data_IF_614283700522
#
_entry.id   IF_614283700522
#
_cell.length_a   1.000
_cell.length_b   1.000
_cell.length_c   1.000
_cell.angle_alpha   90.00
_cell.angle_beta   90.00
_cell.angle_gamma   90.00
#
_symmetry.space_group_name_H-M   'P 1'
#
loop_
_entity.id
_entity.type
_entity.pdbx_description
1 polymer ?
#
# COMPACT_ATOMS: atom_id res chain seq x y z
N UNK A 1 -5.45 -16.69 19.37
CA UNK A 1 -5.62 -16.63 17.84
C UNK A 1 -5.18 -15.68 17.61
N UNK A 2 -4.64 -15.92 16.41
CA UNK A 2 -4.10 -14.14 15.64
C UNK A 2 -5.43 -14.18 14.70
N UNK A 3 -5.57 -12.76 15.23
CA UNK A 3 -7.19 -12.10 14.53
C UNK A 3 -6.63 -11.70 12.95
N UNK A 4 -7.35 -12.05 11.76
CA UNK A 4 -7.18 -11.55 10.70
C UNK A 4 -7.21 -10.15 10.80
N UNK A 5 -6.57 -9.01 10.27
CA UNK A 5 -6.27 -7.87 10.03
C UNK A 5 -7.51 -7.06 8.95
N UNK A 6 -6.93 -7.33 7.84
CA UNK A 6 -7.75 -7.18 6.50
C UNK A 6 -8.30 -8.81 5.85
N UNK A 7 -9.43 -8.65 5.47
CA UNK A 7 -10.27 -9.86 4.79
C UNK A 7 -10.83 -9.23 3.58
N UNK A 8 -10.55 -9.67 1.98
CA UNK A 8 -10.97 -9.89 1.17
C UNK A 8 -11.60 -11.12 1.02
N UNK A 9 -12.90 -11.70 0.56
CA UNK A 9 -13.56 -12.83 0.67
C UNK A 9 -14.57 -12.43 -1.05
N UNK A 10 -14.15 -13.13 -1.71
CA UNK A 10 -14.76 -13.44 -2.96
C UNK A 10 -15.08 -12.38 -3.67
N UNK A 11 -13.73 -11.50 -3.63
CA UNK A 11 -13.81 -10.65 -4.58
C UNK A 11 -13.85 -10.67 -6.33
N UNK A 12 -14.76 -10.21 -6.84
CA UNK A 12 -14.96 -10.01 -8.28
C UNK A 12 -15.19 -8.82 -8.86
N UNK A 13 -14.05 -8.08 -10.13
CA UNK A 13 -14.02 -6.61 -10.82
C UNK A 13 -14.15 -7.13 -12.17
N UNK A 14 -14.92 -6.06 -12.39
CA UNK A 14 -14.96 -5.69 -14.02
C UNK A 14 -15.70 -4.52 -14.32
N UNK A 15 -16.18 -4.37 -15.29
CA UNK A 15 -16.51 -2.78 -15.97
C UNK A 15 -17.50 -3.67 -17.07
N UNK A 16 -18.62 -3.00 -17.41
CA UNK A 16 -19.56 -3.11 -18.21
C UNK A 16 -18.93 -2.74 -19.55
N UNK A 17 -19.40 -3.17 -20.76
CA UNK A 17 -18.65 -3.22 -22.21
C UNK A 17 -20.03 -3.35 -22.86
N UNK A 18 -20.36 -3.31 -24.19
CA UNK A 18 -21.18 -3.54 -25.22
C UNK A 18 -21.25 -4.84 -25.35
N UNK A 19 -22.90 -5.22 -24.86
CA UNK A 19 -23.30 -6.91 -24.95
C UNK A 19 -23.41 -7.16 -23.66
N UNK A 20 -22.86 -6.40 -22.51
CA UNK A 20 -22.68 -7.31 -21.38
C UNK A 20 -21.71 -6.66 -19.78
N UNK A 21 -21.40 -7.66 -19.15
CA UNK A 21 -20.11 -7.86 -18.72
C UNK A 21 -19.08 -8.09 -18.26
N UNK A 22 -17.69 -7.26 -18.73
CA UNK A 22 -16.98 -8.00 -18.74
C UNK A 22 -16.02 -8.23 -17.65
N UNK A 23 -15.71 -9.14 -16.82
CA UNK A 23 -14.58 -9.78 -15.37
C UNK A 23 -13.44 -9.48 -16.26
N UNK A 24 -12.63 -9.65 -14.99
CA UNK A 24 -10.96 -8.78 -15.33
C UNK A 24 -10.56 -9.74 -13.81
N UNK A 25 -10.92 -9.70 -12.54
CA UNK A 25 -10.65 -10.76 -11.74
C UNK A 25 -11.89 -11.17 -11.06
N UNK A 26 -12.18 -12.54 -10.72
CA UNK A 26 -12.92 -13.50 -10.18
C UNK A 26 -12.39 -13.60 -8.84
N UNK A 27 -13.11 -14.21 -7.90
CA UNK A 27 -13.49 -14.83 -6.81
C UNK A 27 -11.98 -14.70 -5.93
N UNK A 28 -11.45 -13.69 -5.97
CA UNK A 28 -10.05 -13.39 -5.20
C UNK A 28 -10.25 -13.60 -3.60
N UNK A 29 -10.01 -14.36 -2.99
CA UNK A 29 -9.37 -14.37 -1.14
C UNK A 29 -8.19 -14.17 -0.82
N UNK A 30 -8.56 -13.21 0.08
CA UNK A 30 -6.75 -12.97 1.07
C UNK A 30 -7.23 -12.73 2.59
N UNK A 31 -6.66 -13.15 3.11
CA UNK A 31 -6.59 -12.73 4.83
C UNK A 31 -4.93 -12.26 4.80
N UNK A 32 -4.92 -10.94 5.16
CA UNK A 32 -3.69 -10.13 5.86
C UNK A 32 -3.56 -10.20 7.69
N UNK A 33 -2.66 -11.01 8.12
CA UNK A 33 -2.35 -10.97 9.30
C UNK A 33 -1.42 -9.46 9.80
N UNK A 34 -1.53 -9.17 11.00
CA UNK A 34 -0.55 -8.48 11.68
C UNK A 34 0.44 -8.21 11.38
N UNK A 35 1.20 -7.44 10.79
CA UNK A 35 2.91 -7.36 10.91
C UNK A 35 3.05 -8.62 9.49
N UNK A 36 2.69 -9.10 8.78
CA UNK A 36 2.54 -9.73 7.54
C UNK A 36 3.17 -8.79 6.56
N UNK A 37 3.64 -9.08 5.24
CA UNK A 37 3.59 -8.73 4.06
C UNK A 37 3.28 -9.94 3.28
N UNK A 38 2.30 -9.46 2.41
CA UNK A 38 2.08 -10.18 1.20
C UNK A 38 1.86 -9.44 -0.20
N UNK A 39 2.60 -9.89 -0.88
CA UNK A 39 3.09 -9.46 -2.63
C UNK A 39 1.55 -10.43 -3.01
N UNK A 40 1.18 -8.98 -3.94
CA UNK A 40 0.32 -10.00 -5.59
C UNK A 40 1.16 -9.66 -6.58
N UNK A 41 1.40 -10.72 -7.61
CA UNK A 41 2.19 -10.88 -8.68
C UNK A 41 0.83 -11.32 -9.66
N UNK A 42 1.37 -10.25 -11.17
CA UNK A 42 0.21 -10.89 -11.72
C UNK A 42 0.55 -9.89 -13.23
N UNK A 43 0.63 -10.07 -14.37
CA UNK A 43 1.00 -9.14 -15.86
C UNK A 43 -0.17 -8.20 -15.47
N UNK A 44 0.14 -7.42 -16.34
CA UNK A 44 -0.51 -5.93 -16.36
C UNK A 44 -1.62 -6.45 -16.26
N UNK A 45 -2.65 -5.62 -16.47
CA UNK A 45 -4.05 -5.36 -16.61
C UNK A 45 -5.00 -6.37 -16.00
N UNK A 46 -4.24 -7.38 -15.13
CA UNK A 46 -5.27 -8.65 -14.81
C UNK A 46 -6.34 -7.91 -13.41
N UNK A 47 -6.04 -6.42 -13.24
CA UNK A 47 -7.05 -5.72 -12.02
C UNK A 47 -6.38 -5.39 -10.64
N UNK A 48 -4.91 -5.34 -10.66
CA UNK A 48 -4.37 -5.49 -9.06
C UNK A 48 -4.31 -4.26 -8.58
N UNK A 49 -4.74 -3.08 -9.38
CA UNK A 49 -4.50 -0.99 -9.08
C UNK A 49 -6.05 -1.77 -8.77
N UNK A 50 -6.75 -2.05 -9.35
CA UNK A 50 -8.46 -2.01 -9.10
C UNK A 50 -8.14 -2.82 -7.53
N UNK A 51 -8.06 -3.99 -7.56
CA UNK A 51 -8.05 -4.49 -6.22
C UNK A 51 -7.43 -3.81 -5.31
N UNK A 52 -6.69 -3.30 -5.34
CA UNK A 52 -5.81 -2.27 -4.12
C UNK A 52 -6.74 -1.14 -4.12
N UNK A 53 -7.42 -0.73 -4.80
CA UNK A 53 -9.14 0.81 -4.76
C UNK A 53 -9.55 -0.34 -3.70
N UNK A 54 -10.19 -1.46 -3.90
CA UNK A 54 -11.22 -2.00 -3.62
C UNK A 54 -11.02 -2.62 -1.97
N UNK A 55 -10.18 -2.43 -1.76
CA UNK A 55 -9.08 -3.48 -0.50
C UNK A 55 -9.07 -1.95 0.31
N UNK A 56 -9.14 -0.84 -0.10
CA UNK A 56 -8.96 0.46 0.24
C UNK A 56 -9.80 0.87 0.66
N UNK A 57 -11.30 0.46 0.15
CA UNK A 57 -12.55 1.26 0.14
C UNK A 57 -12.69 2.42 -0.33
N UNK A 58 -11.36 2.36 -1.63
CA UNK A 58 -12.09 3.80 -2.97
C UNK A 58 -12.87 3.31 -3.73
N UNK A 59 -13.29 2.06 -4.13
CA UNK A 59 -13.95 1.36 -5.26
C UNK A 59 -14.61 0.73 -4.40
N UNK A 60 -15.82 0.18 -5.12
CA UNK A 60 -16.40 -1.16 -4.67
C UNK A 60 -16.55 -2.37 -5.65
N UNK A 61 -16.57 -2.84 -5.39
CA UNK A 61 -16.41 -4.32 -5.86
C UNK A 61 -17.44 -4.76 -6.27
N UNK A 62 -17.79 -5.65 -7.81
CA UNK A 62 -18.70 -5.93 -8.41
C UNK A 62 -19.47 -7.05 -7.27
N UNK A 63 -19.30 -8.26 -6.58
CA UNK A 63 -19.74 -9.32 -6.25
C UNK A 63 -18.05 -9.33 -5.50
N UNK A 64 -18.68 -9.81 -3.65
CA UNK A 64 -17.73 -9.93 -2.44
C UNK A 64 -17.38 -8.94 -1.53
N UNK A 65 -16.88 -9.60 -0.83
CA UNK A 65 -17.00 -8.08 0.79
C UNK A 65 -15.20 -8.06 1.30
N UNK A 66 -15.17 -6.72 1.62
CA UNK A 66 -13.73 -6.46 2.09
C UNK A 66 -14.12 -6.27 4.22
N UNK A 67 -13.25 -6.79 4.87
CA UNK A 67 -13.40 -6.46 6.27
C UNK A 67 -12.28 -5.84 6.62
N UNK A 68 -11.97 -5.07 7.67
CA UNK A 68 -11.22 -4.73 8.63
C UNK A 68 -11.32 -4.77 10.05
N UNK A 69 -10.48 -5.88 10.97
CA UNK A 69 -10.80 -6.13 11.80
C UNK A 69 -12.20 -6.63 12.37
N UNK A 70 -12.88 -7.35 11.26
CA UNK A 70 -14.16 -7.97 11.05
C UNK A 70 -15.50 -6.93 10.77
N UNK A 71 -15.12 -5.81 10.82
CA UNK A 71 -16.01 -4.44 10.63
C UNK A 71 -15.73 -4.09 8.68
N UNK A 72 -17.32 -4.70 8.28
CA UNK A 72 -16.92 -4.08 6.50
C UNK A 72 -16.38 -3.05 6.08
N UNK A 73 -15.62 -3.09 5.22
CA UNK A 73 -14.97 -1.30 4.71
C UNK A 73 -15.87 -1.44 3.31
N UNK A 74 -16.48 0.02 3.82
CA UNK A 74 -17.42 0.79 2.63
C UNK A 74 -17.12 1.78 2.28
N UNK A 75 -15.71 2.16 2.63
CA UNK A 75 -15.22 3.96 1.95
C UNK A 75 -13.92 3.81 3.36
N UNK A 76 -13.21 4.79 2.55
CA UNK A 76 -11.38 4.66 3.29
C UNK A 76 -11.70 4.59 4.41
N UNK A 77 -10.53 4.41 4.97
CA UNK A 77 -10.69 3.91 6.63
C UNK A 77 -9.43 4.31 7.26
N UNK A 78 -9.10 5.16 8.45
CA UNK A 78 -8.38 5.49 8.53
C UNK A 78 -6.93 5.03 9.02
N UNK A 79 -7.20 3.96 9.45
CA UNK A 79 -6.06 2.55 9.12
C UNK A 79 -5.75 1.58 8.47
N UNK A 80 -5.80 2.43 7.17
CA UNK A 80 -5.26 1.61 6.16
C UNK A 80 -4.85 3.20 5.15
N UNK A 81 -3.67 2.97 5.01
CA UNK A 81 -3.43 3.89 3.74
C UNK A 81 -2.81 2.94 2.60
N UNK A 82 -2.50 3.98 1.54
CA UNK A 82 -2.29 3.64 0.01
C UNK A 82 -1.11 4.38 -0.30
N UNK A 83 -0.45 4.09 -1.01
CA UNK A 83 0.81 4.17 -1.73
C UNK A 83 0.77 4.26 -2.98
N UNK A 84 0.38 4.75 -4.55
CA UNK A 84 0.46 4.34 -5.34
C UNK A 84 1.48 4.29 -6.06
N UNK A 85 1.78 3.90 -7.67
CA UNK A 85 3.15 3.88 -8.56
C UNK A 85 3.51 5.29 -8.73
N UNK A 86 2.64 6.68 -9.11
CA UNK A 86 2.97 7.92 -8.74
C UNK A 86 2.79 8.14 -7.63
N UNK A 87 4.14 9.22 -6.91
CA UNK A 87 3.71 9.64 -5.59
C UNK A 87 2.63 10.74 -5.06
N UNK A 88 2.00 10.50 -6.43
CA UNK A 88 0.96 11.83 -6.25
C UNK A 88 1.30 13.22 -5.14
N UNK A 89 1.86 13.74 -5.25
CA UNK A 89 2.45 14.93 -4.39
C UNK A 89 2.02 16.17 -4.90
N UNK A 90 1.09 17.08 -4.06
CA UNK A 90 0.86 18.04 -4.04
C UNK A 90 1.85 18.98 -4.70
N UNK A 91 1.87 19.70 -5.92
CA UNK A 91 2.92 20.45 -5.97
C UNK A 91 2.70 22.25 -5.80
N UNK A 92 1.45 22.50 -5.27
CA UNK A 92 1.83 23.63 -4.17
C UNK A 92 2.02 23.45 -2.82
N UNK A 93 2.00 22.45 -2.12
CA UNK A 93 2.79 21.93 -1.03
C UNK A 93 4.15 21.96 -0.67
N UNK A 94 4.72 21.72 0.01
CA UNK A 94 6.07 21.79 0.49
C UNK A 94 6.19 20.43 0.81
N UNK A 95 7.23 19.39 1.32
CA UNK A 95 7.56 18.28 1.90
C UNK A 95 6.56 18.10 3.08
N UNK A 96 6.83 18.71 4.18
CA UNK A 96 6.40 18.67 5.29
C UNK A 96 4.87 18.76 5.37
N UNK A 97 4.12 19.93 4.52
CA UNK A 97 3.20 19.70 4.26
C UNK A 97 2.52 18.82 3.23
N UNK A 98 2.52 18.06 2.39
CA UNK A 98 2.58 16.99 1.60
C UNK A 98 2.58 15.70 3.04
N UNK A 99 3.35 15.36 3.98
CA UNK A 99 3.29 14.55 5.05
C UNK A 99 2.16 14.78 6.07
N UNK A 100 2.16 15.98 6.05
CA UNK A 100 0.86 16.33 6.77
C UNK A 100 -0.57 16.18 6.24
N UNK A 101 -0.55 16.20 4.74
CA UNK A 101 -1.93 16.22 4.12
C UNK A 101 -2.90 14.89 4.66
N UNK A 102 -3.38 15.35 4.44
CA UNK A 102 -4.84 14.47 5.22
C UNK A 102 -4.66 13.64 7.14
N UNK A 103 -3.93 14.29 7.47
CA UNK A 103 -4.28 13.95 8.83
C UNK A 103 -5.41 14.61 9.60
N UNK A 104 -5.86 15.74 9.19
CA UNK A 104 -7.38 16.81 9.89
C UNK A 104 -8.52 16.02 8.78
N UNK A 105 -8.51 15.41 7.97
CA UNK A 105 -9.96 14.66 7.04
C UNK A 105 -10.71 14.13 8.53
N UNK A 106 -11.85 14.26 7.74
CA UNK A 106 -13.11 14.35 8.48
C UNK A 106 -13.04 12.88 9.48
N UNK A 107 -12.59 11.83 8.90
CA UNK A 107 -12.38 10.46 9.38
C UNK A 107 -11.20 9.91 10.30
N UNK A 108 -10.59 10.94 10.34
CA UNK A 108 -9.14 10.82 10.98
C UNK A 108 -9.45 11.55 12.56
N UNK A 109 -8.44 10.56 13.13
CA UNK A 109 -8.39 10.38 14.66
C UNK A 109 -8.16 12.22 14.87
N UNK A 110 -9.35 13.10 15.84
CA UNK A 110 -8.85 14.28 16.11
C UNK A 110 -7.48 14.31 16.87
N UNK A 111 -6.10 15.23 15.88
CA UNK A 111 -5.07 15.37 16.95
C UNK A 111 -5.03 16.96 17.26
N UNK A 112 -4.47 16.80 18.18
CA UNK A 112 -3.65 18.58 18.78
C UNK A 112 -2.83 18.73 17.75
N UNK A 113 -2.47 19.84 17.43
CA UNK A 113 -1.44 20.59 16.62
C UNK A 113 -0.01 20.15 16.85
N UNK A 114 0.13 19.76 18.34
CA UNK A 114 1.34 19.33 19.28
C UNK A 114 1.54 17.75 18.54
N UNK A 115 0.10 17.15 18.75
CA UNK A 115 0.53 15.73 18.67
C UNK A 115 0.47 15.27 16.61
N UNK A 116 -0.53 16.19 15.78
CA UNK A 116 -0.08 16.63 14.38
C UNK A 116 1.46 16.52 13.97
N UNK A 117 2.12 17.04 14.87
CA UNK A 117 3.46 17.88 14.24
C UNK A 117 4.58 16.88 14.66
N UNK A 118 4.25 15.58 15.72
CA UNK A 118 5.16 15.28 16.13
C UNK A 118 4.78 13.52 15.59
N UNK A 119 4.03 13.17 14.93
CA UNK A 119 3.75 12.27 13.99
C UNK A 119 4.15 13.07 12.59
N UNK A 120 4.25 14.18 11.59
CA UNK A 120 4.65 14.64 10.71
C UNK A 120 6.46 14.82 11.05
N UNK A 121 7.31 15.07 12.01
CA UNK A 121 8.12 15.31 12.57
C UNK A 121 8.63 13.78 12.69
N UNK A 122 8.59 12.80 13.09
CA UNK A 122 8.41 11.58 13.46
C UNK A 122 8.56 10.81 11.98
N UNK A 123 7.81 10.64 10.66
CA UNK A 123 7.11 10.15 9.80
C UNK A 123 7.98 10.91 8.69
N UNK A 124 9.16 12.14 9.00
CA UNK A 124 10.15 12.48 7.93
C UNK A 124 11.62 12.00 8.30
N UNK A 125 11.63 11.69 9.91
CA UNK A 125 12.85 11.26 10.33
C UNK A 125 12.93 9.81 9.62
N UNK A 126 12.11 8.84 9.57
CA UNK A 126 11.68 7.66 9.54
C UNK A 126 12.15 7.07 7.64
N UNK A 127 12.02 8.49 6.89
CA UNK A 127 12.34 8.36 5.68
C UNK A 127 13.58 9.21 5.01
N UNK A 128 13.99 9.58 6.52
CA UNK A 128 15.36 10.25 6.20
C UNK A 128 15.48 11.59 5.75
N UNK A 129 14.72 12.45 5.31
CA UNK A 129 14.20 13.63 4.85
C UNK A 129 14.05 14.94 5.38
N UNK A 130 15.02 14.99 6.38
CA UNK A 130 14.82 16.09 7.83
C UNK A 130 15.06 17.21 7.02
N UNK A 131 16.29 17.26 5.92
CA UNK A 131 17.17 18.25 5.19
C UNK A 131 16.30 19.47 3.90
N UNK A 132 15.14 18.27 4.07
CA UNK A 132 14.29 18.70 2.47
C UNK A 132 13.09 19.14 2.83
N UNK A 133 12.80 19.56 4.04
CA UNK A 133 11.36 20.07 4.59
C UNK A 133 10.87 20.70 4.06
N UNK A 134 11.45 22.10 3.57
CA UNK A 134 10.96 23.31 2.78
C UNK A 134 10.88 23.07 1.46
N UNK A 135 11.31 21.81 1.00
CA UNK A 135 11.87 21.25 -0.74
C UNK A 135 10.13 21.52 -1.25
N UNK A 136 9.55 21.73 -2.35
CA UNK A 136 8.27 21.22 -2.98
C UNK A 136 8.81 20.19 -4.20
N UNK A 137 7.52 19.75 -4.43
CA UNK A 137 7.82 18.43 -5.31
C UNK A 137 8.62 18.69 -6.67
N UNK A 138 9.02 19.98 -7.16
CA UNK A 138 9.77 19.95 -8.22
C UNK A 138 11.11 20.06 -8.47
N UNK A 139 11.96 20.51 -6.67
CA UNK A 139 12.99 20.20 -5.77
C UNK A 139 13.41 19.01 -6.13
N UNK A 140 12.45 17.70 -5.30
CA UNK A 140 12.69 16.67 -5.39
C UNK A 140 13.20 15.30 -6.20
N UNK A 141 14.45 14.47 -6.24
CA UNK A 141 14.32 13.60 -6.94
C UNK A 141 13.24 12.75 -6.96
N UNK A 142 13.36 11.33 -7.90
CA UNK A 142 12.12 10.36 -7.59
C UNK A 142 12.22 9.86 -6.73
N UNK A 143 13.07 9.17 -5.79
CA UNK A 143 13.26 8.55 -4.88
C UNK A 143 12.80 9.24 -3.40
N UNK A 144 13.05 10.44 -3.57
CA UNK A 144 12.33 11.31 -2.34
C UNK A 144 10.91 11.65 -2.52
N UNK A 145 10.38 11.72 -3.72
CA UNK A 145 9.15 11.82 -3.53
C UNK A 145 8.35 10.58 -3.14
N UNK A 146 9.10 9.82 -3.51
CA UNK A 146 8.27 8.34 -3.02
C UNK A 146 8.64 8.33 -2.15
N UNK A 147 10.15 8.36 -1.16
CA UNK A 147 10.06 8.30 0.34
C UNK A 147 9.02 9.37 1.29
N UNK A 148 8.15 10.54 0.57
CA UNK A 148 7.55 11.81 0.82
C UNK A 148 6.00 10.77 0.98
N UNK A 149 6.08 10.33 -0.02
CA UNK A 149 4.67 9.37 -0.11
C UNK A 149 4.67 8.34 1.01
N UNK A 150 5.44 7.48 0.84
CA UNK A 150 5.81 6.76 2.34
C UNK A 150 5.32 7.10 3.44
N UNK A 151 6.39 8.57 3.70
CA UNK A 151 6.01 9.56 5.16
C UNK A 151 4.49 9.77 5.31
N UNK A 152 3.70 10.13 4.22
CA UNK A 152 2.72 10.80 4.25
C UNK A 152 1.73 9.29 4.61
N UNK A 153 2.04 8.47 4.46
CA UNK A 153 1.04 7.23 5.09
C UNK A 153 1.65 6.87 6.51
N UNK A 154 2.77 6.92 6.55
CA UNK A 154 3.82 6.59 7.85
C UNK A 154 2.75 7.68 9.16
N UNK A 155 2.76 8.89 8.50
CA UNK A 155 2.20 10.25 9.39
C UNK A 155 0.81 9.71 10.37
N UNK A 156 0.15 8.96 9.16
CA UNK A 156 -1.22 8.56 9.84
C UNK A 156 -1.55 7.13 11.14
N UNK A 157 -0.36 6.56 10.99
CA UNK A 157 0.10 5.32 11.71
C UNK A 157 -1.33 4.54 11.59
N UNK A 158 -0.74 3.88 9.80
CA UNK A 158 -1.69 2.97 9.66
C UNK A 158 -0.98 1.45 10.05
N UNK A 159 -2.56 0.31 10.38
CA UNK A 159 -2.54 -0.75 10.67
C UNK A 159 -2.35 -1.76 9.61
N UNK A 160 -2.73 -1.10 8.15
CA UNK A 160 -2.40 -1.33 6.83
C UNK A 160 -2.05 -0.52 5.97
N UNK A 161 -0.88 -1.04 5.01
CA UNK A 161 -0.10 -0.23 4.20
C UNK A 161 -0.70 -1.16 2.82
N UNK A 162 -1.20 -0.42 2.05
CA UNK A 162 -1.43 -0.62 0.39
C UNK A 162 -0.38 -0.06 -0.50
N UNK A 163 0.33 -0.84 -1.59
CA UNK A 163 1.51 -0.22 -2.25
C UNK A 163 1.33 -0.88 -3.28
N UNK A 164 1.17 0.14 -4.53
CA UNK A 164 0.56 -0.36 -5.55
C UNK A 164 1.99 0.45 -6.50
N UNK A 165 2.95 -0.96 -6.95
CA UNK A 165 4.43 -0.95 -7.77
C UNK A 165 4.91 0.54 -7.34
N UNK A 166 5.34 0.37 -5.94
CA UNK A 166 5.77 1.24 -5.30
C UNK A 166 7.32 1.98 -5.72
N UNK A 167 8.38 0.58 -6.33
CA UNK A 167 9.20 0.58 -6.23
C UNK A 167 9.76 0.59 -7.99
N UNK A 168 8.47 0.44 -8.90
CA UNK A 168 8.55 0.48 -10.39
C UNK A 168 9.35 1.63 -11.20
N UNK A 169 9.39 3.08 -10.23
CA UNK A 169 10.19 4.11 -11.05
C UNK A 169 11.61 4.54 -11.05
N UNK A 170 11.64 3.65 -9.70
CA UNK A 170 13.38 3.92 -9.27
C UNK A 170 14.24 2.94 -9.97
N UNK A 171 15.45 4.00 -9.65
CA UNK A 171 16.59 3.16 -10.09
C UNK A 171 17.02 2.02 -9.45
N UNK A 172 18.07 1.08 -10.02
CA UNK A 172 18.27 0.15 -8.71
C UNK A 172 19.21 0.25 -7.34
N UNK A 173 19.85 0.99 -6.90
CA UNK A 173 20.49 1.67 -6.30
C UNK A 173 18.89 2.01 -5.09
N UNK A 174 18.27 3.53 -5.25
CA UNK A 174 17.11 3.82 -4.74
C UNK A 174 16.42 2.88 -4.66
N UNK A 175 16.19 1.78 -5.40
CA UNK A 175 14.96 0.99 -5.35
C UNK A 175 15.50 0.05 -3.99
N UNK A 176 16.14 -0.51 -4.18
CA UNK A 176 17.04 -1.10 -2.98
C UNK A 176 16.93 -0.22 -1.37
N UNK A 177 17.53 0.66 -1.53
CA UNK A 177 17.37 1.68 -0.38
C UNK A 177 15.47 1.75 0.14
N UNK A 178 14.98 1.81 -0.87
CA UNK A 178 13.77 1.83 -0.46
C UNK A 178 12.97 0.93 0.51
N UNK A 179 13.05 -0.58 -0.31
CA UNK A 179 13.34 -1.59 -0.08
C UNK A 179 13.41 -1.97 1.57
N UNK A 180 14.56 -2.10 2.02
CA UNK A 180 15.62 -1.95 3.18
C UNK A 180 14.23 -0.55 4.11
N UNK A 181 13.95 0.49 3.58
CA UNK A 181 13.22 1.53 4.43
C UNK A 181 12.13 0.84 5.26
N UNK A 182 11.04 0.21 3.98
CA UNK A 182 9.98 -0.29 3.35
C UNK A 182 9.57 -1.81 4.78
N UNK A 183 11.04 -2.39 5.24
CA UNK A 183 11.03 -3.70 5.75
C UNK A 183 11.58 -2.90 7.39
N UNK A 184 12.31 -2.18 7.39
CA UNK A 184 12.34 -1.46 8.57
C UNK A 184 11.05 -0.80 9.37
N UNK A 185 10.23 -0.07 8.15
CA UNK A 185 9.55 1.02 8.90
C UNK A 185 8.18 -0.33 9.37
N UNK A 186 7.64 -1.52 8.74
CA UNK A 186 6.87 -2.19 8.98
C UNK A 186 7.48 -3.07 10.07
N UNK A 187 8.69 -3.72 10.44
CA UNK A 187 8.94 -4.22 11.81
C UNK A 187 9.04 -3.52 12.97
N UNK A 188 9.40 -1.95 12.82
CA UNK A 188 9.27 -0.99 13.99
C UNK A 188 8.10 -0.68 14.45
N UNK A 189 6.59 -0.53 13.40
CA UNK A 189 5.57 -0.52 13.72
C UNK A 189 4.18 -1.68 13.71
N UNK A 190 4.79 -3.27 13.02
CA UNK A 190 3.59 -4.20 13.02
C UNK A 190 2.73 -3.95 12.21
N UNK A 191 2.93 -2.75 11.19
CA UNK A 191 2.47 -2.71 10.15
C UNK A 191 1.89 -3.84 9.40
N UNK A 192 0.97 -3.90 8.71
CA UNK A 192 0.91 -5.55 7.37
C UNK A 192 0.77 -4.74 6.47
N UNK A 193 1.22 -5.43 5.21
CA UNK A 193 1.44 -4.57 4.04
C UNK A 193 0.99 -5.09 3.13
N UNK A 194 0.73 -4.99 1.87
CA UNK A 194 -0.35 -6.00 0.65
C UNK A 194 0.62 -4.86 -0.23
N UNK A 195 1.33 -5.54 -1.00
CA UNK A 195 2.51 -4.99 -2.11
C UNK A 195 1.77 -5.44 -3.64
N UNK A 196 1.43 -4.40 -4.26
CA UNK A 196 1.27 -5.25 -5.75
C UNK A 196 2.80 -4.99 -6.89
N UNK A 197 2.89 -5.90 -7.51
CA UNK A 197 4.13 -5.65 -8.54
C UNK A 197 4.04 -6.77 -9.22
N UNK A 198 4.78 -6.53 -10.01
CA UNK A 198 5.35 -7.28 -11.46
C UNK A 198 6.39 -8.09 -11.28
N UNK A 199 7.61 -7.59 -10.47
CA UNK A 199 8.45 -7.99 -10.08
C UNK A 199 9.07 -9.24 -9.17
N UNK A 200 9.37 -9.87 -9.39
CA UNK A 200 9.65 -11.54 -8.70
C UNK A 200 10.37 -11.63 -7.96
N UNK A 201 11.27 -10.77 -7.91
CA UNK A 201 13.00 -10.19 -7.04
C UNK A 201 12.18 -10.28 -5.94
N UNK A 202 11.62 -8.78 -6.10
CA UNK A 202 11.23 -7.59 -4.83
C UNK A 202 10.02 -8.65 -4.41
N UNK A 203 8.81 -9.15 -4.67
CA UNK A 203 8.30 -10.20 -3.87
C UNK A 203 8.71 -11.19 -3.31
N UNK A 204 9.97 -11.83 -3.83
CA UNK A 204 10.68 -12.99 -2.68
C UNK A 204 11.49 -12.06 -1.82
N UNK A 205 11.84 -10.84 -1.57
CA UNK A 205 13.01 -10.04 -1.39
C UNK A 205 11.94 -9.82 0.25
N UNK A 206 10.71 -9.37 -0.23
CA UNK A 206 10.07 -8.27 0.59
C UNK A 206 8.65 -9.12 1.49
N UNK A 207 8.74 -10.32 0.73
CA UNK A 207 7.04 -10.76 1.75
C UNK A 207 7.18 -11.89 1.86
N UNK A 208 6.17 -12.14 3.49
CA UNK A 208 5.94 -13.90 3.90
C UNK A 208 5.55 -14.57 3.02
N UNK A 209 4.21 -14.13 2.14
CA UNK A 209 3.96 -14.69 1.31
C UNK A 209 3.34 -13.83 -0.50
N UNK A 210 3.29 -14.84 -1.47
CA UNK A 210 3.48 -14.60 -2.74
C UNK A 210 2.02 -15.06 -2.93
N UNK A 211 0.94 -14.15 -3.44
CA UNK A 211 -0.18 -14.57 -4.21
C UNK A 211 0.10 -14.50 -5.36
N UNK A 212 -0.01 -14.88 -6.23
CA UNK A 212 0.01 -14.91 -8.22
C UNK A 212 -1.43 -15.04 -9.12
N UNK A 213 -1.40 -14.02 -9.49
CA UNK A 213 -2.84 -14.36 -10.43
C UNK A 213 -2.53 -14.42 -11.77
N UNK A 214 -3.33 -15.06 -12.36
CA UNK A 214 -3.51 -15.33 -13.64
C UNK A 214 -4.21 -15.65 -14.91
N UNK A 215 -4.16 -15.56 -15.98
CA UNK A 215 -5.15 -16.28 -16.51
C UNK A 215 -6.39 -14.88 -17.21
N UNK A 216 -7.18 -15.26 -17.48
CA UNK A 216 -7.98 -14.11 -17.99
C UNK A 216 -9.73 -14.60 -18.34
N UNK A 217 -10.95 -13.91 -17.36
CA UNK A 217 -10.66 -13.33 -16.38
C UNK A 217 -9.16 -14.04 -15.50
N UNK A 218 -8.60 -13.05 -14.53
CA UNK A 218 -7.99 -13.58 -13.56
C UNK A 218 -8.04 -13.80 -12.15
N UNK A 219 -7.62 -15.11 -11.83
CA UNK A 219 -7.93 -15.57 -10.55
C UNK A 219 -6.59 -15.96 -9.75
N UNK A 220 -6.65 -16.32 -8.96
CA UNK A 220 -5.39 -16.76 -7.92
C UNK A 220 -4.92 -18.29 -8.41
N UNK A 221 -3.86 -18.45 -9.16
CA UNK A 221 -3.27 -19.46 -9.50
C UNK A 221 -2.31 -20.08 -8.67
N UNK A 222 -1.71 -19.41 -7.34
CA UNK A 222 -0.91 -20.22 -6.63
C UNK A 222 -0.54 -19.34 -5.57
N UNK A 223 -0.02 -19.88 -4.17
CA UNK A 223 0.35 -19.25 -3.12
C UNK A 223 1.13 -19.79 -2.42
N UNK A 224 2.66 -18.93 -2.09
CA UNK A 224 3.51 -19.34 -1.56
C UNK A 224 4.06 -18.39 -0.24
N UNK A 225 4.35 -19.63 0.63
CA UNK A 225 5.02 -18.70 2.06
C UNK A 225 6.50 -18.93 1.42
N UNK A 226 7.27 -17.48 1.98
CA UNK A 226 8.85 -17.56 1.89
C UNK A 226 9.20 -17.94 3.50
N UNK A 227 9.42 -19.01 3.70
CA UNK A 227 10.31 -19.37 5.27
C UNK A 227 11.35 -18.97 5.05
N UNK A 228 12.02 -17.91 4.48
CA UNK A 228 12.88 -17.53 4.77
C UNK A 228 13.23 -16.52 5.28
N UNK A 229 14.02 -16.10 6.96
CA UNK A 229 14.52 -15.35 7.40
C UNK A 229 14.56 -13.65 7.17
N UNK A 230 14.30 -12.60 7.49
CA UNK A 230 14.62 -11.36 6.87
C UNK A 230 15.64 -10.77 7.99
N UNK A 231 16.51 -9.94 6.90
CA UNK A 231 16.58 -9.51 6.27
C UNK A 231 16.95 -10.54 4.88
N UNK A 232 16.58 -10.33 3.50
CA UNK A 232 16.95 -11.52 2.65
C UNK A 232 17.94 -10.40 1.73
N UNK A 233 19.26 -11.01 0.69
CA UNK A 233 19.69 -10.74 -0.02
C UNK A 233 19.75 -11.13 -0.68
#
# INVERSE_FOLDING_TARGET
MSHVLLHAHQITLGYPREGGWQSVLEGFDLQLMPGEVVSVLGPSGVGKSSLLRVLAGLQTAHAGSVSLLGQPVTAPHPRVAVAFQDPSLLPWLNLENNVAFGLDFARQPNLSSAERKARVDQAIVEVGLQHARGQYPAQLSGGMAQRVALARCLARQPQVLLLDEPFGALDEVTRHDMQQLLLSVIARHGTAALLITHDIDEALLLSDRIVLLGHSPAHTVGEWRIDLPQPRE
#
